data_IF_699034797867
#
_entry.id   IF_699034797867
#
_cell.length_a   1.000
_cell.length_b   1.000
_cell.length_c   1.000
_cell.angle_alpha   90.00
_cell.angle_beta   90.00
_cell.angle_gamma   90.00
#
_symmetry.space_group_name_H-M   'P 1'
#
loop_
_entity.id
_entity.type
_entity.pdbx_description
1 polymer ?
#
# COMPACT_ATOMS: atom_id res chain seq x y z
N UNK A 1 25.29 33.72 18.92
CA UNK A 1 24.86 33.91 18.22
C UNK A 1 24.45 32.66 17.39
N UNK A 2 23.66 32.14 16.91
CA UNK A 2 22.61 30.81 16.73
C UNK A 2 22.75 30.54 15.37
N UNK A 3 23.38 30.31 14.01
CA UNK A 3 23.18 30.14 13.33
C UNK A 3 21.99 29.03 12.85
N UNK A 4 21.49 28.83 11.62
CA UNK A 4 20.53 28.18 11.46
C UNK A 4 20.43 26.67 11.89
N UNK A 5 19.88 26.20 12.64
CA UNK A 5 19.64 24.74 13.18
C UNK A 5 19.64 23.43 11.99
N UNK A 6 19.89 22.84 12.21
CA UNK A 6 19.90 21.61 11.05
C UNK A 6 18.67 21.01 11.41
N UNK A 7 17.61 20.68 10.60
CA UNK A 7 16.53 19.98 10.99
C UNK A 7 16.29 18.71 11.56
N UNK A 8 15.83 18.13 12.62
CA UNK A 8 16.12 16.81 13.58
C UNK A 8 15.10 16.17 12.95
N UNK A 9 14.43 16.04 12.07
CA UNK A 9 13.88 14.85 11.09
C UNK A 9 13.78 15.36 9.57
N UNK A 10 13.59 14.58 8.34
CA UNK A 10 13.42 14.81 7.16
C UNK A 10 12.71 13.93 6.79
N UNK A 11 11.65 14.13 5.83
CA UNK A 11 10.73 13.73 5.17
C UNK A 11 11.66 13.45 3.59
N UNK A 12 11.71 12.48 3.24
CA UNK A 12 12.37 12.30 1.55
C UNK A 12 11.36 11.69 1.19
N UNK A 13 10.58 12.03 0.09
CA UNK A 13 9.83 11.69 -1.19
C UNK A 13 10.74 10.40 -1.60
N UNK A 14 10.69 9.10 -1.37
CA UNK A 14 11.39 8.15 -2.72
C UNK A 14 10.91 7.68 -4.11
N UNK A 15 11.61 9.05 -4.56
CA UNK A 15 11.32 9.18 -6.10
C UNK A 15 11.33 8.16 -7.01
N UNK A 16 12.54 6.83 -7.09
CA UNK A 16 12.93 6.01 -7.36
C UNK A 16 11.28 4.83 -7.73
N UNK A 17 11.29 4.61 -6.45
CA UNK A 17 9.58 4.23 -5.45
C UNK A 17 8.74 4.64 -6.59
N UNK A 18 8.34 5.69 -6.64
CA UNK A 18 7.11 6.43 -7.13
C UNK A 18 7.49 6.14 -8.36
N UNK A 19 8.48 6.03 -8.87
CA UNK A 19 8.64 5.82 -10.87
C UNK A 19 8.19 4.22 -11.24
N UNK A 20 8.73 3.69 -10.37
CA UNK A 20 8.50 2.12 -10.51
C UNK A 20 7.12 1.49 -10.33
N UNK A 21 6.70 2.17 -9.00
CA UNK A 21 5.29 2.22 -9.02
C UNK A 21 4.00 2.69 -10.01
N UNK A 22 4.72 3.60 -10.44
CA UNK A 22 3.91 4.58 -11.69
C UNK A 22 3.85 3.55 -12.83
N UNK A 23 5.32 3.42 -13.27
CA UNK A 23 4.99 2.14 -14.43
C UNK A 23 4.45 0.37 -14.18
N UNK A 24 4.91 0.02 -12.61
CA UNK A 24 3.84 -1.15 -12.20
C UNK A 24 2.69 -0.71 -12.56
N UNK A 25 1.75 0.89 -12.11
CA UNK A 25 0.51 1.05 -12.23
C UNK A 25 0.09 0.60 -13.99
N UNK A 26 0.76 1.57 -14.77
CA UNK A 26 0.34 2.13 -16.38
C UNK A 26 0.22 -0.20 -16.84
N UNK A 27 1.58 -0.75 -16.54
CA UNK A 27 1.60 -1.89 -17.25
C UNK A 27 0.74 -3.02 -16.55
N UNK A 28 0.29 -2.88 -15.57
CA UNK A 28 -0.97 -4.11 -15.34
C UNK A 28 -2.44 -3.17 -15.66
N UNK A 29 -2.78 -1.81 -15.89
CA UNK A 29 -3.65 -1.17 -15.93
C UNK A 29 -3.70 -1.66 -17.42
N UNK A 30 -2.65 -2.04 -18.49
CA UNK A 30 -3.21 -2.12 -19.66
C UNK A 30 -3.26 -3.13 -20.07
N UNK A 31 -2.83 -4.48 -19.51
CA UNK A 31 -3.17 -5.63 -18.76
C UNK A 31 -4.28 -6.30 -18.37
N UNK A 32 -5.00 -5.24 -17.30
CA UNK A 32 -6.44 -5.39 -16.99
C UNK A 32 -7.14 -5.35 -18.10
N UNK A 33 -7.16 -3.63 -18.70
CA UNK A 33 -8.18 -3.72 -20.12
C UNK A 33 -7.87 -4.59 -21.03
N UNK A 34 -6.74 -5.22 -20.98
CA UNK A 34 -6.60 -5.94 -22.71
C UNK A 34 -7.47 -7.21 -22.07
N UNK A 35 -7.17 -7.75 -20.51
CA UNK A 35 -8.17 -8.58 -19.85
C UNK A 35 -9.60 -8.86 -20.14
N UNK A 36 -10.28 -7.53 -20.13
CA UNK A 36 -11.22 -7.22 -19.90
C UNK A 36 -12.51 -7.16 -21.64
N UNK A 37 -11.35 -6.27 -21.98
CA UNK A 37 -11.78 -6.62 -23.84
C UNK A 37 -11.86 -7.93 -23.85
N UNK A 38 -10.92 -8.71 -24.25
CA UNK A 38 -11.29 -10.15 -24.58
C UNK A 38 -12.19 -10.59 -24.14
N UNK A 39 -12.53 -10.91 -23.15
CA UNK A 39 -13.60 -11.10 -22.12
C UNK A 39 -15.06 -10.29 -22.66
N UNK A 40 -15.33 -9.18 -22.81
CA UNK A 40 -16.29 -8.25 -23.16
C UNK A 40 -16.37 -9.41 -24.92
N UNK A 41 -15.67 -8.98 -25.58
CA UNK A 41 -15.85 -9.71 -26.96
C UNK A 41 -16.67 -11.07 -26.83
N UNK A 42 -15.62 -11.96 -25.63
CA UNK A 42 -15.92 -13.33 -25.60
C UNK A 42 -17.32 -13.83 -25.44
N UNK A 43 -17.82 -12.75 -24.36
CA UNK A 43 -19.21 -12.81 -23.67
C UNK A 43 -20.26 -12.32 -24.78
N UNK A 44 -20.18 -11.15 -25.78
CA UNK A 44 -20.85 -11.12 -27.00
C UNK A 44 -20.82 -11.98 -27.84
N UNK A 45 -19.80 -13.14 -27.99
CA UNK A 45 -19.76 -14.17 -28.69
C UNK A 45 -20.84 -15.27 -28.56
N UNK A 46 -20.47 -15.25 -27.05
CA UNK A 46 -21.38 -16.30 -26.26
C UNK A 46 -22.77 -15.86 -26.58
N UNK A 47 -23.17 -14.77 -26.21
CA UNK A 47 -24.30 -14.28 -26.52
C UNK A 47 -24.95 -14.53 -27.96
N UNK A 48 -24.51 -14.25 -28.75
CA UNK A 48 -24.94 -14.38 -30.09
C UNK A 48 -25.10 -16.09 -30.57
N UNK A 49 -24.39 -16.43 -30.10
CA UNK A 49 -24.29 -18.58 -30.11
C UNK A 49 -25.58 -19.05 -29.36
N UNK A 50 -25.69 -18.68 -27.97
CA UNK A 50 -26.80 -18.76 -27.73
C UNK A 50 -26.60 -20.68 -26.97
N UNK A 51 -25.10 -20.78 -27.24
CA UNK A 51 -24.91 -22.60 -27.35
C UNK A 51 -24.53 -23.03 -26.07
N UNK A 52 -23.84 -21.63 -24.71
CA UNK A 52 -23.18 -22.31 -23.72
C UNK A 52 -23.89 -21.51 -22.37
N UNK A 53 -24.05 -21.80 -21.08
CA UNK A 53 -24.23 -21.44 -20.18
C UNK A 53 -23.79 -19.68 -19.75
N UNK A 54 -24.50 -18.79 -19.59
CA UNK A 54 -24.20 -17.63 -19.64
C UNK A 54 -23.43 -17.55 -18.06
N UNK A 55 -24.61 -17.64 -17.25
CA UNK A 55 -24.08 -17.58 -15.61
C UNK A 55 -22.26 -17.85 -15.07
N UNK A 56 -22.00 -18.71 -15.90
CA UNK A 56 -19.82 -18.78 -14.99
C UNK A 56 -19.53 -18.17 -15.68
N UNK A 57 -19.62 -17.33 -16.84
CA UNK A 57 -19.08 -15.97 -17.43
C UNK A 57 -19.41 -14.83 -16.20
N UNK A 58 -20.78 -14.62 -16.31
CA UNK A 58 -20.59 -13.35 -15.63
C UNK A 58 -19.98 -13.38 -13.78
N UNK A 59 -19.91 -14.64 -13.30
CA UNK A 59 -19.26 -14.85 -11.82
C UNK A 59 -17.89 -14.15 -12.03
N UNK A 60 -17.49 -14.60 -13.20
CA UNK A 60 -15.87 -14.59 -13.25
C UNK A 60 -15.64 -13.32 -13.54
N UNK A 61 -16.43 -12.47 -14.65
CA UNK A 61 -16.21 -10.90 -14.70
C UNK A 61 -16.73 -10.33 -13.53
N UNK A 62 -17.61 -10.47 -12.69
CA UNK A 62 -17.67 -10.37 -11.39
C UNK A 62 -17.00 -9.98 -10.63
N UNK A 63 -15.97 -11.31 -10.58
CA UNK A 63 -14.75 -11.69 -9.85
C UNK A 63 -13.53 -10.58 -9.96
N UNK A 64 -13.45 -11.13 -11.61
CA UNK A 64 -12.14 -10.09 -11.99
C UNK A 64 -12.85 -8.56 -11.91
N UNK A 65 -13.84 -7.66 -11.95
CA UNK A 65 -14.49 -6.28 -11.36
C UNK A 65 -13.82 -6.21 -9.60
N UNK A 66 -14.02 -6.93 -9.04
CA UNK A 66 -14.30 -7.09 -8.07
C UNK A 66 -12.45 -6.98 -7.34
N UNK A 67 -11.72 -7.70 -8.10
CA UNK A 67 -10.49 -7.99 -7.70
C UNK A 67 -9.75 -6.81 -8.42
N UNK A 68 -10.27 -6.17 -9.51
CA UNK A 68 -9.64 -4.88 -9.98
C UNK A 68 -9.64 -3.46 -9.39
N UNK A 69 -10.96 -3.33 -8.98
CA UNK A 69 -11.31 -2.51 -7.62
C UNK A 69 -10.70 -2.88 -6.88
N UNK A 70 -10.37 -3.76 -6.00
CA UNK A 70 -9.25 -3.96 -5.13
C UNK A 70 -8.01 -3.62 -5.02
N UNK A 71 -7.46 -3.70 -5.96
CA UNK A 71 -6.37 -3.74 -7.15
C UNK A 71 -6.08 -2.08 -6.68
N UNK A 72 -7.07 -1.25 -7.75
CA UNK A 72 -6.87 0.16 -7.62
C UNK A 72 -6.87 0.76 -6.12
N UNK A 73 -7.70 0.02 -5.20
CA UNK A 73 -7.96 0.99 -3.79
C UNK A 73 -6.23 0.57 -3.13
N UNK A 74 -5.49 -0.37 -3.47
CA UNK A 74 -4.18 -0.96 -3.08
C UNK A 74 -3.46 0.34 -3.64
N UNK A 75 -3.56 0.35 -4.85
CA UNK A 75 -2.47 1.42 -5.81
C UNK A 75 -2.49 2.77 -4.72
N UNK A 76 -3.65 3.06 -4.12
CA UNK A 76 -3.70 4.40 -3.28
C UNK A 76 -2.75 4.37 -2.40
N UNK A 77 -2.54 3.78 -1.39
CA UNK A 77 -1.48 3.77 -0.80
C UNK A 77 0.02 3.49 -1.57
N UNK A 78 0.12 3.87 -2.51
CA UNK A 78 1.53 3.53 -3.10
C UNK A 78 1.80 4.65 -3.79
N UNK A 79 1.07 5.49 -3.97
CA UNK A 79 0.96 6.70 -4.86
C UNK A 79 1.83 8.13 -4.09
N UNK A 80 2.48 7.76 -2.99
CA UNK A 80 3.45 8.60 -2.33
C UNK A 80 4.09 8.42 -1.06
N UNK A 81 5.01 7.19 -1.77
CA UNK A 81 5.86 6.54 -0.14
C UNK A 81 6.94 7.40 0.52
N UNK A 82 6.57 8.06 1.57
CA UNK A 82 7.25 9.17 2.19
C UNK A 82 7.96 8.24 3.28
N UNK A 83 9.83 8.62 3.01
CA UNK A 83 10.27 7.73 4.12
C UNK A 83 10.55 9.20 5.10
N UNK A 84 10.27 8.69 6.37
CA UNK A 84 10.46 9.84 7.60
C UNK A 84 12.13 9.28 8.07
N UNK A 85 13.46 10.16 7.77
CA UNK A 85 14.94 10.15 8.76
C UNK A 85 14.37 11.10 9.53
N UNK A 86 14.94 10.35 10.87
CA UNK A 86 15.60 10.89 12.27
C UNK A 86 16.89 10.80 12.35
N UNK A 87 17.38 12.14 12.83
CA UNK A 87 19.29 12.25 13.20
C UNK A 87 19.15 12.34 14.30
N UNK A 88 18.92 11.51 15.04
CA UNK A 88 19.43 11.60 16.32
C UNK A 88 20.61 11.54 17.01
N UNK A 89 22.03 12.09 15.67
CA UNK A 89 22.89 12.86 16.36
C UNK A 89 22.50 14.43 16.43
N UNK A 90 21.71 14.73 16.06
CA UNK A 90 21.24 16.50 16.32
C UNK A 90 20.42 16.90 17.68
N UNK A 91 20.33 15.67 17.91
CA UNK A 91 19.49 16.30 18.90
C UNK A 91 20.60 16.46 20.63
N UNK A 92 19.71 17.47 21.16
CA UNK A 92 20.56 18.18 22.10
C UNK A 92 21.05 17.25 23.47
N UNK A 93 21.87 17.87 24.03
CA UNK A 93 22.38 16.90 25.55
C UNK A 93 21.71 16.09 26.23
N UNK A 94 21.35 15.49 26.56
CA UNK A 94 20.78 14.30 27.56
C UNK A 94 19.57 15.62 28.57
N UNK A 95 20.34 16.26 29.34
CA UNK A 95 20.04 17.00 29.97
C UNK A 95 18.74 18.21 29.94
N UNK A 96 18.65 18.25 28.10
CA UNK A 96 17.66 19.28 27.59
C UNK A 96 16.41 18.44 26.94
N UNK A 97 16.56 16.98 27.24
CA UNK A 97 15.58 15.97 26.55
C UNK A 97 14.54 16.02 28.06
N UNK A 98 13.18 15.96 27.19
CA UNK A 98 11.98 15.98 28.06
C UNK A 98 11.69 14.38 28.44
N UNK A 99 11.41 14.02 29.80
CA UNK A 99 11.00 12.98 30.41
C UNK A 99 10.20 12.40 29.55
N UNK A 100 10.21 11.20 29.60
CA UNK A 100 9.31 10.20 28.22
C UNK A 100 8.66 9.08 29.09
N UNK A 101 7.19 9.25 29.22
CA UNK A 101 6.36 7.68 30.12
C UNK A 101 6.14 6.51 29.26
N UNK A 102 6.96 5.37 29.59
CA UNK A 102 7.08 4.52 29.02
C UNK A 102 6.11 3.24 29.57
N UNK A 103 5.09 3.42 28.87
CA UNK A 103 3.38 2.65 29.48
C UNK A 103 3.81 0.83 28.93
N UNK A 104 4.05 0.05 30.23
CA UNK A 104 4.16 -1.43 29.85
C UNK A 104 2.95 -1.79 29.99
N UNK A 105 1.83 -2.20 29.48
CA UNK A 105 0.59 -2.65 29.51
C UNK A 105 1.22 -4.44 29.72
N UNK A 106 1.19 -4.98 30.70
CA UNK A 106 0.94 -6.48 30.92
C UNK A 106 -0.29 -7.11 31.28
N UNK A 107 -0.84 -7.79 29.91
CA UNK A 107 -2.67 -8.02 30.14
C UNK A 107 -2.41 -9.09 31.48
N UNK A 108 -1.58 -9.92 31.39
CA UNK A 108 -2.06 -11.61 32.05
C UNK A 108 -0.49 -12.17 32.48
N UNK A 109 0.03 -11.81 34.13
CA UNK A 109 1.47 -12.82 34.29
C UNK A 109 1.35 -14.13 33.92
N UNK A 110 0.47 -14.69 34.02
CA UNK A 110 0.52 -16.30 34.35
C UNK A 110 -0.02 -16.45 32.80
N UNK A 111 -0.11 -15.98 31.39
CA UNK A 111 0.15 -16.41 29.97
C UNK A 111 1.24 -15.55 29.43
N UNK A 112 2.16 -14.36 29.78
CA UNK A 112 3.43 -14.03 29.65
C UNK A 112 4.08 -13.69 30.86
N UNK A 113 4.70 -15.41 31.53
CA UNK A 113 5.44 -15.25 32.49
C UNK A 113 6.21 -14.04 32.35
N UNK A 114 6.65 -13.64 33.00
CA UNK A 114 8.39 -13.07 33.42
C UNK A 114 9.37 -13.93 33.02
N UNK A 115 10.38 -13.77 32.19
CA UNK A 115 11.64 -15.20 32.40
C UNK A 115 12.18 -15.03 33.53
N UNK A 116 11.58 -16.38 34.55
CA UNK A 116 12.19 -16.06 35.63
C UNK A 116 11.80 -17.84 36.26
#
# INVERSE_FOLDING_TARGET
MDGPSLPLNARRVLTKSLILNRLYMFVNGIAILALFYYRATTLLRVIKTRDTPVVPYLIVILSEIFLTFLWVLYQASRWRPVKLEAYPERLPEDEKLQPVDVFICTADPAKSPPWG
#
